data_IF_362804882499
#
_entry.id   IF_362804882499
#
_cell.length_a   1.000
_cell.length_b   1.000
_cell.length_c   1.000
_cell.angle_alpha   90.00
_cell.angle_beta   90.00
_cell.angle_gamma   90.00
#
_symmetry.space_group_name_H-M   'P 1'
#
loop_
_entity.id
_entity.type
_entity.pdbx_description
1 polymer ?
#
# COMPACT_ATOMS: atom_id res chain seq x y z
N UNK A 1 -2.25 -75.72 3.10
CA UNK A 1 -1.65 -76.46 2.35
C UNK A 1 -0.76 -75.69 1.06
N UNK A 2 0.53 -75.39 1.49
CA UNK A 2 1.74 -76.14 0.98
C UNK A 2 2.11 -74.99 -0.32
N UNK A 3 3.35 -74.35 -0.04
CA UNK A 3 4.74 -74.79 -0.42
C UNK A 3 4.57 -75.40 -2.23
N UNK A 4 5.62 -74.95 -2.98
CA UNK A 4 7.18 -74.74 -2.57
C UNK A 4 7.18 -73.71 -3.66
N UNK A 5 8.32 -72.94 -3.84
CA UNK A 5 9.78 -73.12 -3.76
C UNK A 5 10.68 -74.37 -4.75
N UNK A 6 11.66 -74.46 -5.09
CA UNK A 6 12.39 -72.80 -5.50
C UNK A 6 13.45 -73.78 -7.05
N UNK A 7 14.28 -72.53 -7.21
CA UNK A 7 15.84 -72.59 -8.05
C UNK A 7 16.11 -72.04 -8.60
N UNK A 8 17.19 -71.49 -8.79
CA UNK A 8 18.21 -71.05 -9.96
C UNK A 8 19.12 -72.28 -10.33
N UNK A 9 20.76 -71.78 -10.79
CA UNK A 9 21.54 -70.24 -10.75
C UNK A 9 21.50 -70.49 -11.78
N UNK A 10 23.00 -69.41 -12.64
CA UNK A 10 23.82 -69.27 -13.86
C UNK A 10 24.76 -67.97 -13.27
N UNK A 11 25.88 -68.46 -13.65
CA UNK A 11 26.95 -67.53 -12.60
C UNK A 11 27.45 -67.33 -14.57
N UNK A 12 28.45 -66.22 -15.11
CA UNK A 12 29.03 -65.85 -15.99
C UNK A 12 29.41 -63.99 -16.10
N UNK A 13 30.39 -63.64 -15.49
CA UNK A 13 31.03 -62.78 -15.48
C UNK A 13 32.65 -62.71 -15.33
N UNK A 14 33.63 -62.10 -15.98
CA UNK A 14 34.32 -61.61 -15.65
C UNK A 14 34.70 -60.39 -16.58
N UNK A 15 34.65 -58.99 -16.52
CA UNK A 15 36.06 -58.15 -16.32
C UNK A 15 36.44 -57.43 -17.38
N UNK A 16 36.28 -56.47 -17.49
CA UNK A 16 37.11 -55.08 -18.02
C UNK A 16 37.82 -55.23 -19.64
N UNK A 17 37.38 -54.20 -20.28
CA UNK A 17 38.51 -53.82 -21.11
C UNK A 17 38.31 -52.71 -22.02
N UNK A 18 38.66 -51.58 -22.08
CA UNK A 18 38.81 -50.45 -22.74
C UNK A 18 38.24 -49.14 -23.66
N UNK A 19 38.70 -48.54 -24.04
CA UNK A 19 37.54 -47.59 -24.48
C UNK A 19 37.44 -46.93 -25.64
N UNK A 20 36.39 -46.21 -26.75
CA UNK A 20 36.43 -46.04 -28.05
C UNK A 20 37.60 -45.08 -28.69
N UNK A 21 37.37 -44.89 -30.07
CA UNK A 21 38.85 -44.44 -30.83
C UNK A 21 38.11 -42.70 -30.59
N UNK A 22 39.10 -42.32 -30.78
CA UNK A 22 39.50 -40.35 -30.76
C UNK A 22 38.68 -39.70 -32.01
N UNK A 23 38.65 -38.63 -32.01
CA UNK A 23 37.99 -37.32 -33.27
C UNK A 23 39.05 -36.74 -33.33
N UNK A 24 38.71 -36.27 -34.71
CA UNK A 24 40.00 -35.46 -35.35
C UNK A 24 39.72 -33.82 -35.62
N UNK A 25 41.11 -32.98 -35.55
CA UNK A 25 40.68 -31.79 -36.09
C UNK A 25 40.89 -31.14 -35.05
N UNK A 26 41.67 -29.76 -34.99
CA UNK A 26 42.83 -29.08 -34.11
C UNK A 26 42.86 -27.92 -33.80
N UNK A 27 43.74 -27.69 -32.56
CA UNK A 27 44.18 -26.60 -31.99
C UNK A 27 45.49 -25.76 -32.89
N UNK A 28 44.84 -24.44 -32.85
CA UNK A 28 46.46 -24.08 -33.37
C UNK A 28 47.64 -23.59 -32.15
N UNK A 29 49.11 -24.01 -32.27
CA UNK A 29 49.73 -23.81 -31.11
C UNK A 29 50.39 -22.47 -30.95
N UNK A 30 51.02 -22.60 -29.54
CA UNK A 30 51.43 -21.67 -28.56
C UNK A 30 52.45 -21.04 -29.33
N UNK A 31 52.33 -19.42 -28.74
CA UNK A 31 53.76 -18.67 -28.48
C UNK A 31 54.37 -18.29 -27.17
N UNK A 32 55.25 -18.55 -26.99
CA UNK A 32 56.01 -18.01 -25.32
C UNK A 32 56.86 -17.60 -25.29
N UNK A 33 57.30 -15.72 -25.13
CA UNK A 33 58.40 -15.25 -25.15
C UNK A 33 57.85 -14.27 -24.13
N UNK A 34 59.14 -14.35 -23.03
CA UNK A 34 59.58 -12.81 -22.53
C UNK A 34 58.68 -12.07 -21.76
N UNK A 35 59.44 -11.43 -20.37
CA UNK A 35 59.03 -10.65 -19.62
C UNK A 35 59.56 -9.53 -19.93
N UNK A 36 58.81 -8.46 -20.53
CA UNK A 36 59.46 -7.40 -21.26
C UNK A 36 58.63 -6.22 -20.39
N UNK A 37 59.47 -5.36 -19.44
CA UNK A 37 59.28 -4.55 -18.29
C UNK A 37 59.00 -3.68 -18.96
N UNK A 38 57.31 -3.11 -18.58
CA UNK A 38 56.91 -1.77 -19.03
C UNK A 38 55.89 -1.23 -17.71
N UNK A 39 56.30 0.13 -17.89
CA UNK A 39 56.67 1.00 -17.58
C UNK A 39 54.84 1.27 -17.29
N UNK A 40 53.84 1.85 -16.60
CA UNK A 40 52.69 2.47 -16.84
C UNK A 40 52.78 3.57 -17.60
N UNK A 41 51.90 3.72 -18.78
CA UNK A 41 51.65 4.92 -19.57
C UNK A 41 50.99 5.85 -18.63
N UNK A 42 51.02 7.29 -17.97
CA UNK A 42 50.12 7.71 -17.57
C UNK A 42 48.68 7.68 -18.19
N UNK A 43 47.88 7.66 -16.97
CA UNK A 43 46.26 7.34 -17.43
C UNK A 43 46.10 8.98 -18.55
N UNK A 44 45.37 8.60 -19.71
CA UNK A 44 44.61 9.35 -20.58
C UNK A 44 43.89 10.39 -19.26
N UNK A 45 43.97 11.92 -19.89
CA UNK A 45 43.46 12.58 -19.43
C UNK A 45 41.68 12.71 -19.51
N UNK A 46 41.43 12.18 -18.67
CA UNK A 46 39.83 12.12 -19.13
C UNK A 46 39.46 13.09 -18.61
N UNK A 47 38.76 13.61 -20.03
CA UNK A 47 37.82 15.29 -20.20
C UNK A 47 36.29 14.89 -20.17
N UNK A 48 35.81 15.09 -19.48
CA UNK A 48 34.58 14.76 -19.09
C UNK A 48 33.61 15.26 -20.18
N UNK A 49 33.08 14.71 -20.72
CA UNK A 49 31.90 15.14 -21.37
C UNK A 49 30.96 16.33 -21.16
N UNK A 50 30.66 17.49 -21.22
CA UNK A 50 29.26 18.03 -20.71
C UNK A 50 28.10 17.87 -20.19
N UNK A 51 27.69 16.36 -20.63
CA UNK A 51 26.81 15.46 -20.11
C UNK A 51 26.90 15.10 -19.00
N UNK A 52 28.55 14.32 -18.62
CA UNK A 52 28.70 13.67 -17.96
C UNK A 52 29.10 15.09 -16.36
N UNK A 53 29.44 16.25 -16.79
CA UNK A 53 29.70 17.34 -16.03
C UNK A 53 28.01 17.80 -15.64
N UNK A 54 26.86 17.40 -16.64
CA UNK A 54 25.43 17.89 -15.93
C UNK A 54 25.08 16.86 -15.01
N UNK A 55 25.29 15.91 -15.74
CA UNK A 55 24.68 14.62 -14.75
C UNK A 55 25.50 15.09 -12.93
N UNK A 56 26.88 15.19 -13.17
CA UNK A 56 27.85 14.96 -12.08
C UNK A 56 26.69 16.46 -11.00
N UNK A 57 26.62 17.28 -11.65
CA UNK A 57 25.92 18.70 -11.16
C UNK A 57 24.55 18.11 -10.62
N UNK A 58 23.48 17.25 -11.54
CA UNK A 58 22.26 17.32 -10.99
C UNK A 58 22.28 16.21 -10.00
N UNK A 59 23.25 15.26 -9.99
CA UNK A 59 23.36 13.98 -8.93
C UNK A 59 23.95 14.49 -7.71
N UNK A 60 24.75 15.73 -7.79
CA UNK A 60 25.04 16.18 -6.55
C UNK A 60 23.98 17.01 -6.01
N UNK A 61 23.31 17.92 -6.48
CA UNK A 61 22.46 18.47 -6.22
C UNK A 61 21.05 17.94 -5.82
N UNK A 62 20.58 16.74 -6.70
CA UNK A 62 19.85 15.65 -6.08
C UNK A 62 19.96 14.79 -4.43
N UNK A 63 21.27 14.33 -4.63
CA UNK A 63 22.01 14.19 -3.49
C UNK A 63 21.93 15.57 -1.87
N UNK A 64 22.15 16.08 -2.28
CA UNK A 64 22.10 17.18 -1.74
C UNK A 64 20.92 17.49 -1.06
N UNK A 65 19.28 17.44 -1.61
CA UNK A 65 18.26 17.44 -1.02
C UNK A 65 17.68 16.17 -0.78
N UNK A 66 18.16 14.58 -0.50
CA UNK A 66 17.42 13.79 -0.22
C UNK A 66 18.36 13.29 1.16
N UNK A 67 20.02 13.24 0.91
CA UNK A 67 20.52 12.67 2.07
C UNK A 67 20.43 14.39 2.64
N UNK A 68 20.42 14.21 4.03
CA UNK A 68 20.44 15.38 5.13
C UNK A 68 21.67 16.08 5.54
N UNK A 69 22.09 17.07 6.09
CA UNK A 69 23.53 17.27 6.15
C UNK A 69 24.52 16.20 7.04
N UNK A 70 25.09 15.44 5.97
CA UNK A 70 26.45 14.43 6.47
C UNK A 70 27.29 15.38 7.52
N UNK A 71 27.50 15.66 8.89
CA UNK A 71 28.71 16.50 9.14
C UNK A 71 29.96 16.36 8.60
N UNK A 72 30.74 16.98 8.29
CA UNK A 72 31.86 17.32 7.86
C UNK A 72 33.06 17.22 8.98
N UNK A 73 33.97 16.15 9.38
CA UNK A 73 34.37 16.48 10.70
C UNK A 73 35.56 18.01 10.73
N UNK A 74 34.86 18.73 11.70
CA UNK A 74 34.82 20.08 12.25
C UNK A 74 36.40 20.47 11.80
N UNK A 75 37.03 21.57 11.21
CA UNK A 75 38.12 21.96 11.53
C UNK A 75 38.87 22.28 12.71
N UNK A 76 39.96 21.15 13.20
CA UNK A 76 40.88 21.61 13.78
C UNK A 76 40.67 23.02 14.52
N UNK A 77 40.78 23.59 16.06
CA UNK A 77 40.88 24.65 16.54
C UNK A 77 42.35 25.15 16.38
N UNK A 78 42.89 26.27 16.06
CA UNK A 78 43.98 26.16 16.06
C UNK A 78 44.43 27.25 17.63
N UNK A 79 45.06 27.77 18.12
CA UNK A 79 45.46 27.75 19.55
C UNK A 79 44.53 29.35 19.94
N UNK A 80 44.08 29.39 20.79
CA UNK A 80 43.76 31.10 21.33
C UNK A 80 44.87 31.47 22.17
N UNK A 81 45.48 32.73 21.80
CA UNK A 81 46.06 33.54 22.83
C UNK A 81 45.31 34.70 23.47
N UNK A 82 45.54 34.86 24.85
CA UNK A 82 45.20 35.39 25.89
C UNK A 82 44.71 36.95 26.03
N UNK A 83 43.53 36.81 26.09
CA UNK A 83 42.91 38.43 26.50
C UNK A 83 41.82 38.45 27.79
N UNK A 84 42.05 39.55 28.83
CA UNK A 84 41.35 39.42 29.66
C UNK A 84 40.06 40.56 30.02
N UNK A 85 39.17 39.40 30.96
CA UNK A 85 37.94 40.10 31.04
C UNK A 85 38.11 40.90 32.22
N UNK A 86 37.94 42.84 32.41
CA UNK A 86 37.06 43.01 34.00
C UNK A 86 35.30 42.97 34.10
N UNK A 87 35.19 43.07 35.40
CA UNK A 87 33.77 42.81 35.65
C UNK A 87 33.20 43.56 36.32
N UNK A 88 32.46 43.71 36.96
CA UNK A 88 31.42 44.89 37.70
C UNK A 88 30.77 45.85 36.64
N UNK A 89 29.31 46.82 37.58
CA UNK A 89 28.35 45.96 37.98
C UNK A 89 27.19 46.73 37.84
N UNK A 90 26.01 47.24 38.18
CA UNK A 90 24.81 47.00 39.26
C UNK A 90 23.43 47.19 39.06
N UNK A 91 22.65 47.11 39.90
CA UNK A 91 21.43 47.89 40.50
C UNK A 91 19.99 47.67 39.75
N UNK A 92 19.05 47.22 40.51
CA UNK A 92 17.74 47.64 40.25
C UNK A 92 16.49 47.61 39.96
N UNK A 93 15.65 47.24 40.32
CA UNK A 93 14.29 47.11 39.57
C UNK A 93 12.91 48.23 40.38
N UNK A 94 11.68 47.71 40.32
CA UNK A 94 10.73 47.35 39.20
C UNK A 94 9.69 48.04 38.91
N UNK A 95 8.33 48.15 38.02
CA UNK A 95 6.70 48.28 38.78
C UNK A 95 6.50 47.77 37.57
N UNK A 96 4.73 47.66 37.40
CA UNK A 96 3.83 47.45 36.87
C UNK A 96 2.33 48.39 37.19
N UNK A 97 1.25 48.14 36.88
CA UNK A 97 0.25 48.96 35.55
C UNK A 97 -1.14 49.50 35.94
N UNK A 98 -1.98 50.01 35.53
CA UNK A 98 -3.15 49.47 35.53
C UNK A 98 -3.51 49.75 34.11
N UNK A 99 -5.27 49.33 34.23
CA UNK A 99 -6.28 48.45 33.02
C UNK A 99 -6.87 49.88 33.15
N UNK A 100 -8.10 50.41 31.84
CA UNK A 100 -9.35 50.69 31.74
C UNK A 100 -9.88 50.03 30.70
N UNK A 101 -11.45 50.37 30.64
CA UNK A 101 -12.63 49.50 29.92
C UNK A 101 -13.18 50.21 29.66
N UNK A 102 -14.51 49.81 29.02
CA UNK A 102 -15.82 50.08 28.49
C UNK A 102 -15.73 51.03 27.48
N UNK A 103 -16.86 51.18 26.46
CA UNK A 103 -18.43 51.04 26.47
C UNK A 103 -18.79 51.78 24.81
N UNK A 104 -20.29 51.71 24.44
CA UNK A 104 -21.06 49.91 24.30
C UNK A 104 -22.11 50.16 23.64
N UNK A 105 -23.07 49.02 22.95
CA UNK A 105 -24.15 49.19 22.43
C UNK A 105 -25.01 49.85 21.35
N UNK A 106 -25.38 48.97 20.18
CA UNK A 106 -26.54 50.12 19.02
C UNK A 106 -26.58 48.74 18.09
N UNK A 107 -28.52 48.71 17.48
CA UNK A 107 -29.06 47.92 16.38
C UNK A 107 -29.46 48.59 15.77
N UNK A 108 -30.71 47.69 14.90
CA UNK A 108 -30.64 47.95 13.39
C UNK A 108 -31.88 48.55 12.92
N UNK A 109 -32.06 48.27 11.54
CA UNK A 109 -33.06 48.61 10.58
C UNK A 109 -32.79 48.23 9.28
N UNK A 110 -34.23 48.20 8.55
CA UNK A 110 -34.25 46.86 7.42
C UNK A 110 -34.95 47.86 6.43
N UNK A 111 -34.88 46.97 4.77
CA UNK A 111 -35.70 47.54 3.44
C UNK A 111 -34.69 48.06 2.58
N UNK A 112 -34.88 48.04 1.38
CA UNK A 112 -35.88 46.74 0.80
C UNK A 112 -35.45 46.70 -0.92
N UNK A 113 -35.73 45.32 -1.17
CA UNK A 113 -36.52 45.07 -2.79
C UNK A 113 -34.92 44.94 -3.49
N UNK A 114 -34.72 43.71 -4.51
CA UNK A 114 -35.00 43.42 -5.75
C UNK A 114 -33.67 43.81 -7.25
N UNK A 115 -33.85 42.96 -7.85
CA UNK A 115 -33.40 43.39 -9.02
C UNK A 115 -31.65 43.36 -8.70
N UNK A 116 -31.23 42.40 -10.42
CA UNK A 116 -29.91 41.75 -10.12
C UNK A 116 -29.38 42.24 -11.69
N UNK A 117 -27.81 42.39 -11.66
CA UNK A 117 -27.35 42.15 -13.45
C UNK A 117 -25.67 41.64 -13.30
N UNK A 118 -25.52 40.50 -13.83
CA UNK A 118 -23.78 40.29 -13.85
C UNK A 118 -22.70 41.24 -13.76
N UNK A 119 -21.86 41.03 -12.92
CA UNK A 119 -20.28 41.49 -13.46
C UNK A 119 -19.12 40.59 -12.55
N UNK A 120 -18.21 39.68 -12.49
CA UNK A 120 -17.18 39.65 -11.84
C UNK A 120 -15.89 40.14 -11.67
N UNK A 121 -15.63 40.47 -10.23
CA UNK A 121 -14.84 41.02 -9.62
C UNK A 121 -13.46 40.35 -10.52
N UNK A 122 -12.19 41.18 -10.47
CA UNK A 122 -11.11 41.00 -11.31
C UNK A 122 -10.18 39.78 -10.68
N UNK A 123 -9.71 38.95 -11.35
CA UNK A 123 -8.71 38.04 -10.81
C UNK A 123 -6.95 39.05 -10.84
N UNK A 124 -6.68 38.93 -9.66
CA UNK A 124 -5.28 39.40 -10.01
C UNK A 124 -4.33 38.72 -10.53
N UNK A 125 -3.80 38.22 -11.30
CA UNK A 125 -2.60 37.77 -11.80
C UNK A 125 -1.41 38.71 -11.70
N UNK A 126 -0.72 37.88 -10.59
CA UNK A 126 0.64 38.70 -11.00
C UNK A 126 1.82 38.17 -12.35
N UNK A 127 1.71 39.38 -12.89
CA UNK A 127 2.30 38.85 -14.39
C UNK A 127 3.94 39.07 -14.07
N UNK A 128 4.65 38.18 -14.51
CA UNK A 128 6.07 38.49 -13.86
C UNK A 128 6.97 38.99 -14.94
N UNK A 129 7.63 39.99 -14.78
CA UNK A 129 8.07 40.99 -15.79
C UNK A 129 9.49 40.24 -17.11
N UNK A 130 8.87 40.13 -18.03
CA UNK A 130 9.87 39.60 -18.86
C UNK A 130 11.42 40.91 -19.52
N UNK A 131 12.19 40.21 -19.46
CA UNK A 131 13.61 40.84 -19.38
C UNK A 131 13.74 41.90 -21.03
N UNK A 132 13.80 43.06 -20.89
CA UNK A 132 13.93 43.56 -22.67
C UNK A 132 15.50 42.90 -23.18
N UNK A 133 15.10 42.19 -24.46
CA UNK A 133 16.65 41.95 -25.38
C UNK A 133 17.86 42.88 -24.79
N UNK A 134 17.17 43.92 -24.64
CA UNK A 134 18.08 45.17 -24.48
C UNK A 134 19.30 45.02 -23.31
N UNK A 135 18.36 44.63 -22.11
CA UNK A 135 19.45 43.95 -21.62
C UNK A 135 20.14 42.93 -21.69
N UNK A 136 19.95 41.84 -22.56
CA UNK A 136 20.48 40.89 -22.69
C UNK A 136 21.82 41.20 -23.47
N UNK A 137 21.80 41.81 -24.25
CA UNK A 137 22.60 42.49 -24.93
C UNK A 137 24.12 43.20 -24.66
N UNK A 138 23.82 43.75 -23.22
CA UNK A 138 24.60 44.68 -22.78
C UNK A 138 25.54 43.54 -21.72
N UNK A 139 25.33 42.32 -21.56
CA UNK A 139 25.36 41.32 -20.87
C UNK A 139 26.72 40.64 -21.43
N UNK A 140 26.23 40.35 -22.54
CA UNK A 140 27.26 39.71 -23.56
C UNK A 140 28.38 39.88 -23.12
N UNK A 141 28.57 41.42 -23.85
CA UNK A 141 30.06 42.34 -24.27
C UNK A 141 31.15 42.30 -23.40
N UNK A 142 30.86 41.58 -22.01
CA UNK A 142 31.86 41.26 -20.70
C UNK A 142 32.14 40.19 -20.38
N UNK A 143 32.16 38.64 -21.75
CA UNK A 143 32.75 37.46 -21.03
C UNK A 143 33.40 37.16 -22.43
N UNK A 144 34.52 37.60 -23.12
CA UNK A 144 35.29 37.47 -24.06
C UNK A 144 36.40 36.26 -23.33
N UNK A 145 37.09 35.33 -23.02
CA UNK A 145 38.37 34.72 -22.42
C UNK A 145 39.26 34.72 -22.88
N UNK A 146 40.10 35.43 -21.60
CA UNK A 146 41.37 34.85 -22.36
C UNK A 146 42.01 33.76 -21.97
N UNK A 147 42.79 33.26 -22.77
CA UNK A 147 42.89 31.93 -23.55
C UNK A 147 43.58 30.96 -22.24
N UNK A 148 44.13 31.35 -21.16
CA UNK A 148 45.02 31.10 -20.57
C UNK A 148 44.69 31.04 -18.76
N UNK A 149 43.58 31.50 -18.63
CA UNK A 149 42.96 31.77 -17.66
C UNK A 149 42.24 30.29 -17.02
N UNK A 150 42.55 30.43 -15.75
CA UNK A 150 42.08 29.03 -14.74
C UNK A 150 41.19 29.57 -13.96
N UNK A 151 39.89 29.91 -14.58
CA UNK A 151 38.63 30.45 -14.01
C UNK A 151 37.69 29.35 -13.23
N UNK A 152 37.01 29.59 -11.90
CA UNK A 152 36.12 29.08 -10.78
C UNK A 152 35.28 29.28 -11.22
N UNK A 153 34.58 28.76 -11.97
CA UNK A 153 33.06 29.27 -12.11
C UNK A 153 31.96 29.23 -10.26
N UNK A 154 31.83 30.04 -9.40
CA UNK A 154 31.19 29.61 -8.55
C UNK A 154 29.63 29.89 -9.05
N UNK A 155 29.22 28.55 -9.82
CA UNK A 155 27.60 28.25 -9.81
C UNK A 155 26.98 28.42 -8.29
N UNK A 156 25.73 29.13 -8.33
CA UNK A 156 24.93 29.03 -7.81
C UNK A 156 24.09 27.41 -7.33
N UNK A 157 23.52 27.45 -6.10
CA UNK A 157 22.76 26.36 -5.95
C UNK A 157 21.82 25.99 -7.18
N UNK A 158 22.03 25.04 -7.63
CA UNK A 158 21.35 24.85 -9.17
C UNK A 158 19.62 25.14 -8.99
N UNK A 159 19.34 25.77 -9.21
CA UNK A 159 17.50 25.92 -9.49
C UNK A 159 16.79 24.79 -10.33
N UNK A 160 17.23 23.29 -9.27
CA UNK A 160 16.44 22.59 -9.69
C UNK A 160 14.75 22.53 -9.48
N UNK A 161 14.21 22.18 -10.51
CA UNK A 161 12.98 22.86 -10.28
C UNK A 161 11.93 22.19 -8.58
N UNK A 162 11.17 23.23 -8.41
CA UNK A 162 10.41 22.56 -7.27
C UNK A 162 9.21 21.73 -7.67
N UNK A 163 9.68 20.69 -7.04
CA UNK A 163 8.93 19.13 -7.19
C UNK A 163 7.51 19.03 -7.36
N UNK A 164 7.05 19.71 -8.41
CA UNK A 164 5.23 19.69 -8.37
C UNK A 164 4.73 17.89 -7.70
N UNK A 165 4.10 17.98 -6.60
CA UNK A 165 3.63 17.16 -5.60
C UNK A 165 3.21 15.58 -6.79
N UNK A 166 3.68 14.76 -6.74
CA UNK A 166 3.39 13.77 -7.51
C UNK A 166 2.12 13.15 -7.75
N UNK A 167 1.50 13.36 -8.98
CA UNK A 167 0.18 13.21 -8.58
C UNK A 167 -0.43 11.82 -8.45
N UNK A 168 0.65 11.05 -8.45
CA UNK A 168 0.00 9.31 -7.97
C UNK A 168 1.19 9.35 -6.84
N UNK A 169 1.47 9.96 -5.97
CA UNK A 169 2.49 9.99 -4.91
C UNK A 169 1.83 8.35 -4.12
N UNK A 170 2.38 7.61 -3.20
CA UNK A 170 1.82 6.89 -2.33
C UNK A 170 0.92 7.20 -1.25
N UNK A 171 1.14 8.53 -0.47
CA UNK A 171 0.45 9.14 0.26
C UNK A 171 -0.71 9.54 -0.24
N UNK A 172 -1.20 9.74 -1.40
CA UNK A 172 -2.29 10.52 -2.62
C UNK A 172 -3.23 9.03 -2.52
N UNK A 173 -2.56 7.70 -2.36
CA UNK A 173 -3.26 6.82 -3.02
C UNK A 173 -3.77 6.44 -1.72
N UNK A 174 -2.99 6.41 -0.70
CA UNK A 174 -3.26 5.74 0.98
C UNK A 174 -4.45 6.99 1.42
N UNK A 175 -4.75 8.24 0.93
CA UNK A 175 -4.99 9.21 1.62
C UNK A 175 -6.81 9.16 0.59
N UNK A 176 -6.70 8.41 -0.20
CA UNK A 176 -7.99 8.45 -0.97
C UNK A 176 -8.54 6.68 -1.05
N UNK A 177 -7.70 5.70 -0.17
CA UNK A 177 -8.31 4.80 0.42
C UNK A 177 -8.95 4.82 1.75
N UNK A 178 -8.14 5.52 2.68
CA UNK A 178 -8.68 6.27 3.94
C UNK A 178 -10.00 6.81 3.43
N UNK A 179 -10.35 8.02 2.98
CA UNK A 179 -11.75 8.72 2.45
C UNK A 179 -12.36 7.42 2.17
N UNK A 180 -12.61 6.32 1.09
CA UNK A 180 -13.16 5.99 0.98
C UNK A 180 -13.59 5.02 2.52
N UNK A 181 -12.78 4.42 2.90
CA UNK A 181 -13.21 3.53 3.95
C UNK A 181 -13.60 4.88 5.37
N UNK A 182 -13.70 6.02 5.16
CA UNK A 182 -14.50 7.07 5.84
C UNK A 182 -16.04 6.89 5.58
N UNK A 183 -16.65 6.56 4.39
CA UNK A 183 -17.74 6.15 4.31
C UNK A 183 -18.40 5.43 5.27
N UNK A 184 -17.77 4.60 6.37
CA UNK A 184 -18.05 3.41 7.33
C UNK A 184 -17.72 4.47 8.39
N UNK A 185 -17.41 5.25 8.57
CA UNK A 185 -17.88 6.39 10.30
C UNK A 185 -18.89 6.95 10.73
N UNK A 186 -19.40 6.18 11.46
CA UNK A 186 -20.90 6.45 12.02
C UNK A 186 -19.88 6.13 13.31
N UNK A 187 -20.99 7.68 14.49
CA UNK A 187 -20.79 7.90 16.12
C UNK A 187 -21.96 7.48 16.24
N UNK A 188 -21.97 5.94 17.37
CA UNK A 188 -23.01 6.06 17.73
C UNK A 188 -22.93 5.78 19.68
N UNK A 189 -24.34 5.82 19.78
CA UNK A 189 -23.98 6.03 21.71
C UNK A 189 -23.40 4.66 22.34
N UNK A 190 -22.54 4.60 23.22
CA UNK A 190 -21.99 3.60 23.82
C UNK A 190 -22.94 2.70 24.79
N UNK A 191 -22.89 1.83 24.77
CA UNK A 191 -23.32 0.56 26.27
C UNK A 191 -22.88 0.42 27.09
N UNK A 192 -21.46 0.58 27.13
CA UNK A 192 -21.07 0.06 28.45
C UNK A 192 -19.67 1.70 28.92
N UNK A 193 -19.84 2.47 28.40
CA UNK A 193 -18.80 3.52 28.46
C UNK A 193 -20.00 4.94 28.77
N UNK A 194 -19.89 5.48 29.70
CA UNK A 194 -20.51 7.16 30.10
C UNK A 194 -19.29 7.80 30.10
N UNK A 195 -19.63 9.33 29.80
CA UNK A 195 -19.18 10.69 29.69
C UNK A 195 -19.58 11.31 30.79
N UNK A 196 -19.36 12.58 31.22
CA UNK A 196 -19.85 13.35 31.94
C UNK A 196 -19.91 14.28 30.98
N UNK A 197 -21.45 14.91 31.02
CA UNK A 197 -22.15 15.62 30.39
C UNK A 197 -21.40 17.45 31.34
N UNK A 198 -20.24 17.37 30.96
CA UNK A 198 -20.08 18.83 31.67
C UNK A 198 -20.80 20.26 31.61
N UNK A 199 -21.15 20.32 30.71
CA UNK A 199 -22.47 21.38 30.07
C UNK A 199 -23.97 21.34 31.50
N UNK A 200 -24.36 20.02 31.30
CA UNK A 200 -25.60 19.34 32.01
C UNK A 200 -25.09 19.61 33.53
N UNK A 201 -23.74 19.42 33.89
CA UNK A 201 -23.63 19.42 35.13
C UNK A 201 -23.35 20.76 36.10
N UNK A 202 -22.77 21.74 34.72
CA UNK A 202 -22.29 23.02 35.08
C UNK A 202 -23.70 23.90 35.53
N UNK A 203 -24.69 23.51 34.31
CA UNK A 203 -26.03 24.19 34.34
C UNK A 203 -26.50 23.88 35.60
N UNK A 204 -27.26 22.91 35.74
CA UNK A 204 -27.72 21.97 37.34
C UNK A 204 -26.88 22.43 38.30
N UNK A 205 -25.44 22.40 38.59
CA UNK A 205 -24.78 22.98 39.61
C UNK A 205 -24.67 24.14 40.28
N UNK A 206 -25.30 25.52 39.29
CA UNK A 206 -25.33 26.76 39.27
C UNK A 206 -26.77 27.09 40.03
N UNK A 207 -27.32 26.01 39.63
CA UNK A 207 -28.85 26.41 39.79
C UNK A 207 -29.15 25.58 41.23
N UNK A 208 -28.87 24.38 41.74
CA UNK A 208 -28.93 23.88 43.13
C UNK A 208 -27.51 23.89 43.73
N UNK A 209 -26.52 23.88 43.39
CA UNK A 209 -25.23 24.31 44.39
C UNK A 209 -24.73 22.86 44.78
N UNK A 210 -25.52 21.79 44.21
CA UNK A 210 -24.85 20.47 44.43
C UNK A 210 -24.14 19.82 43.54
N UNK A 211 -23.20 20.21 42.33
CA UNK A 211 -22.63 20.10 41.42
C UNK A 211 -22.60 18.48 41.32
N UNK A 212 -23.55 17.94 40.99
CA UNK A 212 -23.85 16.47 40.99
C UNK A 212 -23.64 16.48 39.40
N UNK A 213 -22.75 15.63 39.59
CA UNK A 213 -22.17 15.17 37.69
C UNK A 213 -23.24 14.07 36.92
N UNK A 214 -23.65 14.71 35.77
CA UNK A 214 -24.74 14.24 35.01
C UNK A 214 -23.84 13.17 33.95
N UNK A 215 -23.95 11.68 33.46
CA UNK A 215 -23.69 11.36 32.71
C UNK A 215 -24.37 10.93 31.46
N UNK A 216 -23.67 11.15 30.57
CA UNK A 216 -24.24 10.69 29.08
C UNK A 216 -23.80 9.39 28.62
N UNK A 217 -23.88 8.45 27.01
CA UNK A 217 -23.40 7.68 26.96
C UNK A 217 -22.57 8.14 25.65
N UNK A 218 -20.60 7.63 25.99
CA UNK A 218 -20.16 8.10 25.03
C UNK A 218 -20.36 8.33 23.53
N UNK A 219 -19.77 9.18 22.29
CA UNK A 219 -20.28 9.03 21.28
C UNK A 219 -18.89 8.07 20.65
N UNK A 220 -19.27 6.82 20.64
CA UNK A 220 -17.58 5.59 19.60
C UNK A 220 -18.24 5.57 18.47
N UNK A 221 -17.31 5.28 17.80
CA UNK A 221 -17.24 4.86 16.73
C UNK A 221 -17.59 3.32 16.80
N UNK A 222 -18.79 3.53 15.69
CA UNK A 222 -20.05 2.72 15.47
C UNK A 222 -19.19 0.96 15.09
N UNK A 223 -18.21 0.62 14.55
CA UNK A 223 -17.24 -0.63 13.77
C UNK A 223 -16.30 -0.90 14.46
N UNK A 224 -15.20 -1.95 14.18
CA UNK A 224 -14.28 -2.13 14.46
C UNK A 224 -13.64 -3.20 13.43
N UNK A 225 -12.70 -3.19 12.65
CA UNK A 225 -12.31 -3.33 11.69
C UNK A 225 -11.09 -4.38 11.86
N UNK A 226 -11.44 -5.91 11.29
CA UNK A 226 -10.12 -7.12 11.37
C UNK A 226 -9.45 -7.06 9.81
N UNK A 227 -8.75 -7.05 9.64
CA UNK A 227 -7.92 -7.53 8.45
C UNK A 227 -7.15 -8.47 8.40
N UNK A 228 -7.85 -9.56 7.40
CA UNK A 228 -7.10 -10.62 7.38
C UNK A 228 -6.51 -10.97 6.24
N UNK A 229 -4.98 -10.72 6.30
CA UNK A 229 -3.94 -10.98 5.24
C UNK A 229 -3.78 -12.28 4.81
N UNK A 230 -3.70 -12.57 3.62
CA UNK A 230 -3.16 -14.23 3.45
C UNK A 230 -1.78 -14.28 3.64
N UNK A 231 -1.27 -15.04 4.31
CA UNK A 231 0.00 -15.89 4.66
C UNK A 231 0.76 -16.74 3.30
N UNK A 232 0.09 -17.08 2.05
CA UNK A 232 0.27 -17.68 1.22
C UNK A 232 1.97 -17.07 0.61
N UNK A 233 3.13 -18.22 -0.04
CA UNK A 233 4.68 -17.02 -0.59
C UNK A 233 4.41 -16.19 -1.59
N UNK A 234 2.74 -16.00 -2.60
CA UNK A 234 2.86 -15.00 -3.10
C UNK A 234 2.45 -13.63 -2.71
N UNK A 235 2.19 -13.52 -1.35
CA UNK A 235 1.41 -12.22 -0.73
C UNK A 235 2.87 -10.95 -0.47
N UNK A 236 4.20 -11.84 -0.47
CA UNK A 236 5.63 -11.07 -0.29
C UNK A 236 5.41 -10.02 -1.03
N UNK A 237 5.10 -9.97 -2.39
CA UNK A 237 5.15 -8.79 -3.27
C UNK A 237 4.10 -7.65 -3.01
N UNK A 238 3.14 -8.06 -2.39
CA UNK A 238 2.02 -7.71 -1.86
C UNK A 238 1.75 -6.49 -0.25
N UNK A 239 2.74 -7.05 0.20
CA UNK A 239 3.36 -6.54 1.39
C UNK A 239 2.75 -5.29 1.88
N UNK A 240 3.44 -4.77 0.96
CA UNK A 240 3.34 -2.89 0.91
C UNK A 240 2.27 -2.63 0.29
N UNK A 241 1.35 -3.14 -0.39
CA UNK A 241 -0.10 -2.60 -0.67
C UNK A 241 -0.84 -3.43 0.47
N UNK A 242 -0.83 -4.10 1.08
CA UNK A 242 -1.68 -4.65 2.19
C UNK A 242 -1.46 -3.43 3.66
N UNK A 243 -0.02 -3.64 3.76
CA UNK A 243 0.35 -2.93 4.87
C UNK A 243 -0.47 -1.09 4.55
N UNK A 244 -0.38 -0.60 2.97
CA UNK A 244 -1.12 0.25 2.55
C UNK A 244 -2.28 0.67 2.66
N UNK A 245 -3.28 -0.56 2.90
CA UNK A 245 -4.69 -0.72 3.10
C UNK A 245 -5.03 -0.99 4.90
N UNK A 246 -4.11 -1.26 5.91
CA UNK A 246 -4.26 -0.99 7.00
C UNK A 246 -4.19 0.41 7.48
N UNK A 247 -2.66 1.11 6.92
CA UNK A 247 -2.92 1.97 7.33
C UNK A 247 -3.47 3.36 6.89
N UNK A 248 -4.36 3.02 5.64
CA UNK A 248 -5.06 3.50 5.11
C UNK A 248 -6.76 3.36 5.83
N UNK A 249 -6.80 2.10 6.47
CA UNK A 249 -7.76 2.14 7.47
C UNK A 249 -7.87 2.72 9.08
N UNK A 250 -6.41 2.82 9.45
CA UNK A 250 -6.55 3.73 10.50
C UNK A 250 -6.68 4.78 10.46
N UNK A 251 -6.10 5.76 9.55
CA UNK A 251 -6.04 6.84 9.00
C UNK A 251 -7.29 7.32 8.72
N UNK A 252 -8.74 6.22 8.50
CA UNK A 252 -9.70 6.83 8.11
C UNK A 252 -11.07 7.34 9.26
N UNK A 253 -10.49 7.04 10.52
CA UNK A 253 -11.46 7.41 11.56
C UNK A 253 -12.67 6.99 11.52
N UNK A 254 -12.64 5.73 10.74
CA UNK A 254 -14.28 5.29 10.87
C UNK A 254 -14.42 4.16 11.86
N UNK A 255 -13.11 2.99 12.02
CA UNK A 255 -13.55 2.31 12.82
C UNK A 255 -12.52 2.69 14.51
N UNK A 256 -13.38 1.89 15.48
CA UNK A 256 -12.74 2.06 16.82
C UNK A 256 -11.39 1.43 16.96
N UNK A 257 -10.94 -0.02 16.79
CA UNK A 257 -9.65 -0.57 16.34
C UNK A 257 -9.64 -1.09 15.01
N UNK A 258 -8.27 -1.04 14.53
CA UNK A 258 -8.44 -1.88 13.22
C UNK A 258 -7.08 -3.15 13.80
N UNK A 259 -6.62 -4.40 13.91
CA UNK A 259 -6.61 -5.56 14.19
C UNK A 259 -6.09 -6.24 12.41
N UNK A 260 -4.87 -6.53 12.48
CA UNK A 260 -4.56 -7.27 11.64
C UNK A 260 -3.99 -9.03 12.06
N UNK A 261 -4.56 -9.74 11.30
CA UNK A 261 -3.98 -11.32 11.21
C UNK A 261 -3.39 -11.74 9.90
N UNK A 262 -2.41 -12.53 10.01
CA UNK A 262 -2.34 -13.65 9.05
C UNK A 262 -3.47 -14.60 8.91
N UNK A 263 -3.88 -15.48 8.21
CA UNK A 263 -5.04 -16.04 7.34
C UNK A 263 -3.50 -17.02 6.66
N UNK A 264 -4.11 -18.83 7.11
CA UNK A 264 -3.46 -19.56 6.19
C UNK A 264 -4.75 -20.61 5.71
N UNK A 265 -5.10 -20.56 4.63
CA UNK A 265 -6.48 -21.69 4.29
C UNK A 265 -5.44 -22.47 3.17
N UNK A 266 -5.56 -23.67 4.19
CA UNK A 266 -5.03 -24.89 3.50
C UNK A 266 -5.89 -25.40 2.51
N UNK A 267 -5.70 -26.35 1.35
CA UNK A 267 -6.73 -27.17 0.81
C UNK A 267 -7.00 -28.22 1.85
N UNK A 268 -7.17 -28.88 3.09
CA UNK A 268 -7.53 -29.82 3.49
C UNK A 268 -7.29 -29.53 4.63
N UNK A 269 -8.38 -29.49 5.71
CA UNK A 269 -8.69 -29.01 6.92
C UNK A 269 -8.82 -28.05 7.30
N UNK A 270 -9.05 -27.33 8.46
CA UNK A 270 -9.55 -25.71 8.59
C UNK A 270 -8.63 -24.60 8.42
N UNK A 271 -8.90 -23.69 8.32
CA UNK A 271 -8.35 -22.14 8.19
C UNK A 271 -7.97 -21.79 9.68
N UNK A 272 -6.25 -21.51 9.13
CA UNK A 272 -5.73 -21.11 10.48
C UNK A 272 -5.63 -19.32 10.64
N UNK A 273 -5.43 -18.90 12.01
CA UNK A 273 -5.41 -17.27 11.97
C UNK A 273 -4.23 -17.66 12.70
N UNK A 274 -3.24 -15.80 13.28
CA UNK A 274 -2.53 -15.63 13.44
C UNK A 274 -2.24 -14.29 13.71
N UNK A 275 -1.72 -13.94 14.94
CA UNK A 275 -1.66 -12.24 15.15
C UNK A 275 -0.58 -11.93 14.45
N UNK A 276 -0.61 -10.67 13.89
CA UNK A 276 0.61 -10.16 13.04
C UNK A 276 1.71 -9.69 14.23
N UNK A 277 1.53 -9.63 15.24
CA UNK A 277 2.35 -9.29 16.35
C UNK A 277 3.04 -10.77 16.82
N UNK A 278 2.42 -11.66 16.55
CA UNK A 278 3.07 -12.76 17.29
C UNK A 278 2.72 -14.10 16.56
N UNK A 279 3.30 -15.04 17.70
CA UNK A 279 3.26 -16.81 17.09
C UNK A 279 1.99 -17.32 17.43
N UNK A 280 0.97 -17.02 18.40
CA UNK A 280 -0.58 -17.18 18.84
C UNK A 280 -1.32 -17.38 17.73
N UNK A 281 -1.48 -18.86 17.68
CA UNK A 281 -2.77 -18.82 16.67
C UNK A 281 -3.95 -18.41 17.08
N UNK A 282 -5.01 -17.86 16.60
CA UNK A 282 -5.96 -16.94 16.83
C UNK A 282 -7.00 -18.47 16.76
N UNK A 283 -8.18 -18.35 17.66
CA UNK A 283 -9.60 -19.22 17.13
C UNK A 283 -9.99 -18.06 16.07
N UNK A 284 -10.98 -18.91 15.26
CA UNK A 284 -12.24 -17.58 14.65
C UNK A 284 -13.08 -17.56 15.06
N UNK A 285 -13.66 -18.16 16.26
CA UNK A 285 -14.13 -17.74 17.45
C UNK A 285 -14.32 -16.30 18.35
N UNK A 286 -12.45 -15.85 18.19
CA UNK A 286 -12.30 -14.49 18.73
C UNK A 286 -12.53 -14.13 17.78
N UNK A 287 -12.71 -14.27 16.49
CA UNK A 287 -12.97 -13.13 15.58
C UNK A 287 -14.48 -12.72 15.22
N UNK A 288 -15.37 -13.80 15.89
CA UNK A 288 -16.86 -13.22 16.44
C UNK A 288 -17.18 -12.54 17.54
N UNK A 289 -17.94 -11.31 17.14
CA UNK A 289 -17.95 -10.48 18.77
C UNK A 289 -19.64 -10.39 18.70
N UNK A 290 -20.45 -10.88 19.70
CA UNK A 290 -21.75 -11.24 19.44
C UNK A 290 -22.42 -9.82 19.76
N UNK A 291 -21.84 -8.39 19.80
CA UNK A 291 -22.15 -7.40 19.58
C UNK A 291 -22.73 -6.79 18.10
N UNK A 292 -22.14 -7.70 17.39
CA UNK A 292 -22.50 -7.58 15.33
C UNK A 292 -21.62 -6.08 15.30
N UNK A 293 -20.51 -5.43 15.70
CA UNK A 293 -19.94 -4.26 15.40
C UNK A 293 -18.56 -4.79 14.83
N UNK A 294 -18.56 -5.59 14.22
CA UNK A 294 -17.53 -6.16 13.76
C UNK A 294 -17.68 -6.35 12.15
N UNK A 295 -16.40 -5.52 10.90
CA UNK A 295 -16.68 -5.70 9.86
C UNK A 295 -15.08 -6.16 9.22
N UNK A 296 -15.04 -7.32 8.61
CA UNK A 296 -13.85 -7.95 8.48
C UNK A 296 -14.05 -7.95 6.40
N UNK A 297 -12.28 -7.66 6.17
CA UNK A 297 -11.75 -7.58 5.21
C UNK A 297 -10.49 -8.50 5.03
N UNK A 298 -11.00 -9.67 3.93
CA UNK A 298 -10.05 -10.53 3.60
C UNK A 298 -9.32 -10.12 2.34
N UNK A 299 -8.04 -10.28 2.49
CA UNK A 299 -7.05 -9.41 1.67
C UNK A 299 -6.20 -10.35 1.27
N UNK A 300 -5.96 -10.85 0.18
CA UNK A 300 -5.12 -11.86 -0.67
C UNK A 300 -5.28 -12.14 -2.49
N UNK A 301 -4.38 -12.22 -3.07
CA UNK A 301 -3.91 -12.95 -4.46
C UNK A 301 -4.81 -13.54 -4.83
N UNK A 302 -5.51 -14.34 -4.13
CA UNK A 302 -6.66 -15.53 -4.42
C UNK A 302 -5.53 -16.92 -4.98
N UNK A 303 -4.24 -16.67 -5.44
CA UNK A 303 -3.83 -17.73 -5.78
C UNK A 303 -3.31 -19.07 -4.75
N UNK A 304 -3.20 -19.05 -3.95
CA UNK A 304 -3.64 -19.98 -2.39
C UNK A 304 -4.26 -21.04 -3.36
N UNK A 305 -4.04 -22.27 -3.57
CA UNK A 305 -4.92 -23.70 -3.44
C UNK A 305 -6.12 -23.62 -2.45
N UNK A 306 -6.32 -23.59 -1.35
CA UNK A 306 -7.05 -23.74 -0.50
C UNK A 306 -8.58 -22.66 -0.76
N UNK A 307 -8.29 -21.39 -1.17
CA UNK A 307 -9.28 -20.98 -1.83
C UNK A 307 -10.30 -21.05 -2.62
N UNK A 308 -9.71 -22.48 -2.86
CA UNK A 308 -10.68 -23.53 -4.01
C UNK A 308 -10.85 -24.64 -3.17
N UNK A 309 -11.12 -24.53 -1.98
CA UNK A 309 -11.61 -25.72 -0.76
C UNK A 309 -12.48 -25.49 -0.16
N UNK A 310 -12.79 -26.28 1.07
CA UNK A 310 -14.01 -26.33 2.04
C UNK A 310 -13.35 -24.92 3.03
N UNK A 311 -12.27 -25.20 3.19
CA UNK A 311 -11.51 -24.24 4.13
C UNK A 311 -12.06 -22.79 4.24
N UNK A 312 -12.10 -22.47 2.69
CA UNK A 312 -12.10 -20.93 2.37
C UNK A 312 -13.53 -20.94 3.03
N UNK A 313 -15.09 -21.68 2.31
CA UNK A 313 -16.32 -21.56 2.47
C UNK A 313 -16.30 -21.71 3.89
N UNK A 314 -15.91 -22.84 4.67
CA UNK A 314 -16.07 -22.61 6.31
C UNK A 314 -15.64 -20.65 6.45
N UNK A 315 -14.22 -20.39 6.56
CA UNK A 315 -13.90 -19.47 6.95
C UNK A 315 -14.37 -18.18 6.47
N UNK A 316 -14.82 -17.42 5.33
CA UNK A 316 -15.65 -17.35 4.99
C UNK A 316 -17.09 -16.79 5.05
N UNK A 317 -17.94 -18.27 5.29
CA UNK A 317 -18.95 -18.21 6.03
C UNK A 317 -19.30 -17.47 7.08
N UNK A 318 -18.17 -18.39 7.84
CA UNK A 318 -18.43 -17.66 9.76
C UNK A 318 -18.14 -16.15 9.39
N UNK A 319 -17.48 -15.55 8.80
CA UNK A 319 -16.90 -14.05 9.06
C UNK A 319 -18.28 -13.32 8.04
N UNK A 320 -18.69 -13.75 7.40
CA UNK A 320 -20.42 -13.43 6.49
C UNK A 320 -21.36 -13.27 7.44
N UNK A 321 -21.51 -14.32 8.05
CA UNK A 321 -22.57 -14.64 8.96
C UNK A 321 -22.73 -13.46 10.27
N UNK A 322 -21.11 -13.49 10.75
CA UNK A 322 -21.22 -13.06 12.04
C UNK A 322 -21.13 -11.15 12.10
N UNK A 323 -20.77 -10.78 10.38
CA UNK A 323 -21.18 -8.93 10.26
C UNK A 323 -20.52 -9.29 9.11
N UNK A 324 -20.49 -7.53 8.66
CA UNK A 324 -20.26 -7.34 7.54
C UNK A 324 -18.64 -7.77 6.35
N UNK A 325 -18.49 -8.54 5.81
CA UNK A 325 -17.74 -8.94 4.64
C UNK A 325 -17.31 -9.00 4.05
N UNK A 326 -16.12 -8.75 3.51
CA UNK A 326 -15.80 -8.36 1.46
C UNK A 326 -14.25 -8.71 1.85
N UNK A 327 -13.82 -9.24 0.41
CA UNK A 327 -12.68 -10.01 -0.01
C UNK A 327 -11.92 -8.92 -1.03
N UNK A 328 -10.95 -8.47 -0.29
CA UNK A 328 -9.76 -7.58 -1.36
C UNK A 328 -8.61 -8.44 -2.16
N UNK A 329 -9.45 -8.50 -3.67
CA UNK A 329 -8.51 -9.64 -4.20
C UNK A 329 -7.57 -8.57 -5.15
N UNK A 330 -6.15 -8.30 -4.34
CA UNK A 330 -4.87 -7.76 -4.72
C UNK A 330 -5.04 -7.94 -6.54
N UNK A 331 -5.44 -8.65 -7.19
CA UNK A 331 -5.25 -8.77 -8.46
C UNK A 331 -5.97 -8.34 -9.12
N UNK A 332 -5.35 -7.27 -10.35
CA UNK A 332 -6.11 -6.42 -11.30
C UNK A 332 -7.08 -7.57 -12.14
N UNK A 333 -8.70 -7.11 -11.92
CA UNK A 333 -9.43 -7.60 -12.89
C UNK A 333 -9.55 -8.71 -13.99
N UNK A 334 -8.76 -8.47 -14.78
CA UNK A 334 -8.35 -9.04 -15.97
C UNK A 334 -7.62 -10.16 -15.55
N UNK A 335 -6.49 -10.65 -14.27
CA UNK A 335 -5.84 -11.27 -14.58
C UNK A 335 -6.47 -12.35 -13.02
N UNK A 336 -7.80 -11.95 -12.76
CA UNK A 336 -8.44 -12.76 -11.71
C UNK A 336 -8.75 -13.96 -12.05
N UNK A 337 -9.74 -14.55 -13.15
CA UNK A 337 -9.25 -15.69 -14.17
C UNK A 337 -8.30 -16.61 -13.86
N UNK A 338 -7.59 -16.74 -13.10
CA UNK A 338 -6.27 -17.13 -13.21
C UNK A 338 -5.99 -17.87 -11.77
N UNK A 339 -6.47 -16.87 -10.65
CA UNK A 339 -6.55 -17.56 -9.09
C UNK A 339 -7.52 -18.83 -8.99
N UNK A 340 -7.20 -19.01 -7.73
CA UNK A 340 -8.69 -19.84 -7.48
C UNK A 340 -10.26 -19.24 -6.90
N UNK A 341 -9.86 -18.01 -6.66
CA UNK A 341 -11.25 -17.05 -6.66
C UNK A 341 -11.25 -16.83 -7.64
N UNK A 342 -12.87 -17.06 -8.34
CA UNK A 342 -13.30 -16.96 -9.54
C UNK A 342 -14.70 -15.77 -9.47
N UNK A 343 -14.62 -14.54 -8.78
CA UNK A 343 -15.66 -13.36 -8.48
C UNK A 343 -16.63 -13.34 -10.03
N UNK A 344 -17.85 -13.85 -9.48
CA UNK A 344 -18.71 -13.34 -10.50
C UNK A 344 -19.33 -11.87 -10.40
N UNK A 345 -19.73 -10.94 -11.50
CA UNK A 345 -20.42 -9.88 -11.30
C UNK A 345 -21.88 -10.34 -10.94
N UNK A 346 -22.19 -9.06 -10.44
CA UNK A 346 -23.47 -9.03 -9.67
C UNK A 346 -23.85 -7.34 -8.87
N UNK A 347 -25.28 -6.96 -9.13
CA UNK A 347 -25.76 -6.02 -8.07
C UNK A 347 -25.95 -6.67 -6.85
N UNK A 348 -25.60 -6.11 -5.91
CA UNK A 348 -26.09 -5.72 -4.56
C UNK A 348 -26.88 -4.60 -3.84
N UNK A 349 -28.19 -5.33 -2.98
CA UNK A 349 -28.64 -4.07 -2.51
C UNK A 349 -28.49 -4.44 -0.58
N UNK A 350 -27.73 -3.68 0.15
CA UNK A 350 -27.90 -3.26 1.64
C UNK A 350 -29.01 -3.95 2.50
N UNK A 351 -28.31 -4.75 3.30
CA UNK A 351 -29.36 -5.00 4.57
C UNK A 351 -29.88 -4.15 5.63
N UNK A 352 -28.75 -3.57 5.34
CA UNK A 352 -29.63 -2.68 6.38
C UNK A 352 -28.05 -1.94 7.18
N UNK A 353 -27.64 -1.23 7.86
CA UNK A 353 -26.30 -0.79 8.30
C UNK A 353 -25.79 -1.52 9.73
N UNK A 354 -24.72 -1.66 9.39
CA UNK A 354 -23.66 -3.25 9.83
C UNK A 354 -24.26 -4.64 9.48
N UNK A 355 -25.50 -4.48 8.64
CA UNK A 355 -25.97 -6.36 8.52
C UNK A 355 -24.95 -7.26 8.04
N UNK A 356 -24.84 -8.42 8.38
CA UNK A 356 -24.48 -9.44 7.72
C UNK A 356 -24.56 -9.48 6.37
N UNK A 357 -24.01 -10.37 5.72
CA UNK A 357 -23.72 -10.67 4.40
C UNK A 357 -25.28 -11.60 3.73
N UNK A 358 -25.51 -12.48 4.99
CA UNK A 358 -26.38 -13.24 4.66
C UNK A 358 -28.28 -12.29 4.52
N UNK A 359 -28.12 -10.98 4.66
CA UNK A 359 -29.08 -9.82 4.89
C UNK A 359 -29.02 -8.97 3.23
N UNK A 360 -27.65 -9.22 2.49
CA UNK A 360 -27.38 -8.52 1.37
C UNK A 360 -28.35 -9.50 0.33
N UNK A 361 -29.19 -8.74 -0.39
CA UNK A 361 -29.70 -8.88 -1.68
C UNK A 361 -29.07 -9.00 -2.78
N UNK A 362 -28.62 -9.74 -3.76
CA UNK A 362 -28.19 -10.22 -4.73
C UNK A 362 -28.54 -10.26 -6.11
N UNK A 363 -27.94 -10.32 -7.24
CA UNK A 363 -28.48 -10.88 -8.18
C UNK A 363 -27.46 -10.25 -9.38
N UNK A 364 -27.90 -10.95 -10.97
CA UNK A 364 -26.99 -10.96 -12.14
C UNK A 364 -27.43 -9.61 -12.34
N UNK A 365 -26.34 -8.97 -13.02
CA UNK A 365 -26.44 -7.30 -13.85
C UNK A 365 -27.64 -7.54 -14.44
N UNK A 366 -28.38 -6.18 -15.48
CA UNK A 366 -29.18 -5.83 -16.53
C UNK A 366 -28.88 -6.62 -17.73
N UNK A 367 -27.84 -7.11 -17.64
CA UNK A 367 -27.12 -7.52 -19.01
C UNK A 367 -27.50 -9.23 -19.12
N UNK A 368 -28.16 -9.66 -17.83
CA UNK A 368 -28.30 -10.98 -17.84
C UNK A 368 -27.23 -11.74 -16.98
N UNK A 369 -27.11 -12.85 -16.13
CA UNK A 369 -25.89 -13.67 -16.03
C UNK A 369 -25.15 -13.89 -17.26
N UNK A 370 -23.49 -14.38 -16.87
CA UNK A 370 -23.10 -14.47 -18.32
C UNK A 370 -23.38 -15.89 -17.92
N UNK A 371 -23.38 -15.94 -19.95
CA UNK A 371 -23.86 -17.66 -20.00
C UNK A 371 -22.37 -18.22 -19.77
N UNK A 372 -21.49 -18.31 -19.79
CA UNK A 372 -20.44 -19.19 -19.81
C UNK A 372 -20.23 -19.34 -18.15
N UNK A 373 -21.10 -18.59 -17.03
CA UNK A 373 -20.72 -18.83 -15.79
C UNK A 373 -22.04 -17.90 -15.11
N UNK A 374 -23.13 -18.77 -15.30
CA UNK A 374 -24.28 -18.53 -14.36
C UNK A 374 -24.02 -18.17 -12.58
N UNK A 375 -24.68 -17.21 -11.83
CA UNK A 375 -24.62 -17.24 -10.51
C UNK A 375 -25.31 -18.36 -10.11
N UNK A 376 -24.98 -19.07 -9.08
CA UNK A 376 -25.93 -19.98 -8.43
C UNK A 376 -27.04 -19.46 -7.71
N UNK A 377 -28.03 -20.42 -7.74
CA UNK A 377 -29.57 -19.86 -6.64
C UNK A 377 -29.75 -19.46 -6.05
N UNK A 378 -30.35 -18.30 -5.32
CA UNK A 378 -30.80 -17.91 -4.12
C UNK A 378 -31.57 -18.86 -3.36
N UNK A 379 -30.90 -20.06 -2.74
CA UNK A 379 -30.90 -21.20 -2.08
C UNK A 379 -30.25 -21.92 -1.41
N UNK A 380 -28.93 -21.95 -1.97
CA UNK A 380 -27.76 -22.77 -2.09
C UNK A 380 -27.62 -22.71 -0.48
N UNK A 381 -27.77 -22.39 0.75
CA UNK A 381 -27.01 -21.92 1.57
C UNK A 381 -26.11 -21.27 1.47
N UNK A 382 -25.50 -20.40 0.48
CA UNK A 382 -24.21 -20.10 0.25
C UNK A 382 -24.17 -18.37 0.33
N UNK A 383 -23.41 -17.72 1.44
CA UNK A 383 -23.65 -16.23 1.30
C UNK A 383 -22.55 -15.54 0.72
N UNK A 384 -23.18 -14.61 0.01
CA UNK A 384 -22.61 -13.87 -0.66
C UNK A 384 -21.40 -12.94 0.00
N UNK A 385 -20.24 -12.98 -0.52
CA UNK A 385 -18.84 -12.18 -0.14
C UNK A 385 -18.66 -11.20 -1.17
N UNK A 386 -18.89 -9.66 -1.40
CA UNK A 386 -18.34 -8.86 -2.09
C UNK A 386 -16.98 -8.71 -2.37
N UNK A 387 -16.15 -8.91 -3.95
CA UNK A 387 -14.53 -8.67 -4.00
C UNK A 387 -14.34 -7.57 -4.47
N UNK A 388 -13.95 -6.88 -3.33
CA UNK A 388 -13.31 -5.25 -4.16
C UNK A 388 -11.69 -5.71 -5.18
N UNK A 389 -11.16 -4.34 -5.16
CA UNK A 389 -10.13 -4.00 -6.18
C UNK A 389 -9.48 -3.23 -5.00
N UNK A 390 -8.40 -3.15 -4.93
CA UNK A 390 -7.70 -1.99 -4.19
C UNK A 390 -7.70 -0.51 -4.83
N UNK A 391 -9.27 -0.52 -4.79
CA UNK A 391 -9.46 1.31 -6.12
C UNK A 391 -10.23 1.52 -5.16
N UNK A 392 -10.14 3.18 -4.46
CA UNK A 392 -11.38 3.92 -3.68
C UNK A 392 -12.40 3.74 -4.16
N UNK A 393 -12.79 3.45 -5.65
CA UNK A 393 -14.79 3.79 -5.56
C UNK A 393 -14.66 2.40 -5.36
N UNK A 394 -13.93 1.12 -5.36
CA UNK A 394 -14.47 0.00 -4.68
C UNK A 394 -14.72 -0.40 -3.15
N UNK A 395 -13.60 0.58 -2.83
CA UNK A 395 -13.89 0.20 -1.23
C UNK A 395 -15.25 1.46 -0.83
N UNK A 396 -15.73 2.48 -1.24
CA UNK A 396 -16.79 3.39 -1.03
C UNK A 396 -18.19 2.62 -1.75
N UNK A 397 -17.87 1.89 -2.81
CA UNK A 397 -19.54 1.21 -3.25
C UNK A 397 -19.59 0.09 -2.08
N UNK A 398 -18.90 -0.32 -1.37
CA UNK A 398 -18.69 -1.75 -0.44
C UNK A 398 -19.28 -1.00 1.13
N UNK A 399 -18.36 0.18 1.35
CA UNK A 399 -18.81 1.30 2.45
C UNK A 399 -20.31 1.67 2.18
N UNK A 400 -20.53 1.71 1.37
CA UNK A 400 -22.33 2.31 1.12
C UNK A 400 -23.31 1.42 1.13
N UNK A 401 -23.02 -0.14 0.72
CA UNK A 401 -23.82 -1.22 1.28
C UNK A 401 -23.91 -1.01 2.60
N UNK A 402 -22.55 -1.21 3.17
CA UNK A 402 -22.53 -1.60 4.48
C UNK A 402 -23.32 -0.68 5.87
N UNK A 403 -23.43 0.71 4.83
CA UNK A 403 -24.01 1.92 5.84
C UNK A 403 -25.38 2.31 5.47
N UNK A 404 -25.71 1.67 4.21
CA UNK A 404 -27.02 1.78 3.93
C UNK A 404 -27.82 1.85 4.24
N UNK A 405 -28.93 1.95 4.32
CA UNK A 405 -30.57 1.64 4.06
C UNK A 405 -30.57 0.28 3.38
N UNK A 406 -32.06 -0.54 3.36
CA UNK A 406 -32.53 -1.03 2.43
C UNK A 406 -32.77 -0.23 0.91
N UNK A 407 -33.11 -0.80 -0.01
CA UNK A 407 -32.60 -0.01 -1.06
C UNK A 407 -31.52 0.13 -1.58
N UNK A 408 -30.71 0.68 -0.94
CA UNK A 408 -28.91 1.41 -1.64
C UNK A 408 -28.59 -0.22 -2.23
N UNK A 409 -28.46 0.35 -3.85
CA UNK A 409 -27.98 -0.93 -4.76
C UNK A 409 -26.86 -0.08 -5.14
N UNK A 410 -25.77 -0.95 -5.29
CA UNK A 410 -24.60 -1.19 -5.89
C UNK A 410 -23.61 -2.36 -6.42
N UNK A 411 -23.18 -2.31 -7.81
CA UNK A 411 -22.97 -3.39 -8.30
C UNK A 411 -21.18 -3.20 -8.00
N UNK A 412 -21.11 -4.71 -7.56
CA UNK A 412 -19.57 -5.21 -7.34
C UNK A 412 -19.67 -6.88 -7.94
N UNK A 413 -18.34 -7.39 -8.06
CA UNK A 413 -18.22 -8.74 -8.25
C UNK A 413 -18.85 -9.54 -6.96
N UNK A 414 -18.89 -10.34 -6.87
CA UNK A 414 -19.11 -11.69 -5.43
C UNK A 414 -18.25 -12.90 -5.91
N UNK A 415 -17.84 -13.70 -4.84
CA UNK A 415 -17.76 -15.00 -4.34
C UNK A 415 -19.03 -15.20 -3.74
N UNK A 416 -19.34 -16.55 -4.03
CA UNK A 416 -20.39 -17.18 -2.22
C UNK A 416 -19.81 -18.37 -1.90
N UNK A 417 -19.07 -17.71 -0.46
CA UNK A 417 -18.68 -18.93 0.53
C UNK A 417 -20.04 -20.14 0.63
N UNK A 418 -19.49 -21.88 0.44
CA UNK A 418 -20.58 -22.43 0.35
C UNK A 418 -20.28 -22.87 -1.30
N UNK A 419 -19.86 -21.84 -2.58
CA UNK A 419 -19.38 -22.67 -3.48
C UNK A 419 -17.74 -22.41 -3.98
N UNK A 420 -16.89 -22.38 -2.88
CA UNK A 420 -15.84 -21.64 -3.72
C UNK A 420 -15.13 -23.27 -3.65
N UNK A 421 -15.06 -23.91 -3.17
CA UNK A 421 -15.41 -25.57 -3.09
C UNK A 421 -15.38 -26.30 -4.12
N UNK A 422 -16.18 -25.88 -5.14
CA UNK A 422 -16.94 -26.25 -6.44
C UNK A 422 -16.04 -25.96 -7.64
N UNK A 423 -14.67 -24.45 -6.85
CA UNK A 423 -14.10 -24.06 -8.15
C UNK A 423 -13.00 -24.99 -8.54
N UNK A 424 -11.98 -23.97 -9.71
CA UNK A 424 -10.86 -24.72 -10.14
C UNK A 424 -9.69 -24.05 -8.92
N UNK A 425 -8.35 -24.69 -8.93
CA UNK A 425 -7.60 -23.99 -7.92
C UNK A 425 -6.59 -23.74 -8.82
N UNK A 426 -5.77 -22.15 -8.32
CA UNK A 426 -4.86 -21.18 -9.52
C UNK A 426 -4.16 -22.44 -10.15
N UNK A 427 -4.15 -22.52 -11.14
CA UNK A 427 -2.99 -23.27 -12.66
C UNK A 427 -1.59 -22.62 -11.46
N UNK A 428 -0.73 -23.09 -10.93
CA UNK A 428 0.68 -23.21 -11.12
C UNK A 428 1.20 -22.20 -9.81
N UNK A 429 1.14 -22.29 -8.34
CA UNK A 429 1.64 -22.12 -7.61
C UNK A 429 2.90 -23.22 -6.82
N UNK A 430 3.16 -24.35 -7.38
CA UNK A 430 3.63 -25.68 -6.93
C UNK A 430 4.90 -25.46 -8.01
N UNK A 431 6.25 -25.25 -7.31
CA UNK A 431 7.41 -25.75 -7.70
C UNK A 431 7.12 -27.19 -9.03
N UNK A 432 7.56 -27.00 -9.83
CA UNK A 432 8.06 -28.21 -10.99
C UNK A 432 8.49 -29.49 -10.66
N UNK A 433 8.24 -30.54 -9.96
CA UNK A 433 9.20 -31.38 -9.46
C UNK A 433 9.65 -32.45 -10.41
N UNK A 434 9.34 -32.11 -11.81
CA UNK A 434 10.39 -33.27 -12.99
C UNK A 434 10.39 -31.88 -14.37
N UNK A 435 11.83 -32.45 -14.77
CA UNK A 435 12.03 -31.63 -15.83
C UNK A 435 11.22 -30.86 -16.86
N UNK A 436 10.86 -31.65 -17.03
CA UNK A 436 9.53 -32.08 -18.30
C UNK A 436 8.29 -30.49 -18.04
N UNK A 437 8.22 -30.80 -16.60
CA UNK A 437 7.17 -29.69 -16.09
C UNK A 437 7.82 -28.25 -15.66
N UNK A 438 9.26 -28.53 -15.58
CA UNK A 438 9.83 -27.02 -15.60
C UNK A 438 9.73 -26.57 -16.72
N UNK A 439 10.09 -27.06 -17.60
CA UNK A 439 10.51 -26.51 -19.52
C UNK A 439 8.57 -25.83 -19.60
N UNK A 440 7.95 -26.93 -19.10
CA UNK A 440 6.57 -26.40 -19.66
C UNK A 440 5.92 -24.62 -18.49
N UNK A 441 6.19 -24.82 -17.39
CA UNK A 441 6.28 -23.61 -16.30
C UNK A 441 6.90 -22.55 -17.23
N UNK A 442 7.67 -22.73 -17.12
CA UNK A 442 9.12 -21.48 -17.87
C UNK A 442 8.23 -21.29 -19.67
N UNK A 443 7.69 -22.46 -20.19
CA UNK A 443 6.94 -21.53 -21.36
C UNK A 443 5.99 -21.18 -20.97
N UNK A 444 4.98 -21.34 -20.17
CA UNK A 444 3.69 -20.96 -20.06
C UNK A 444 3.89 -19.81 -19.18
N UNK A 445 5.23 -19.18 -18.53
CA UNK A 445 5.46 -17.91 -17.81
C UNK A 445 6.02 -17.39 -19.00
N UNK A 446 7.21 -17.54 -20.19
CA UNK A 446 6.93 -16.83 -21.33
C UNK A 446 5.84 -16.29 -22.27
N UNK A 447 4.94 -17.24 -22.57
CA UNK A 447 4.00 -17.07 -23.16
C UNK A 447 2.76 -16.25 -22.27
N UNK A 448 2.94 -15.55 -21.17
CA UNK A 448 1.76 -14.93 -20.07
C UNK A 448 2.25 -13.65 -19.51
N UNK A 449 3.76 -13.50 -19.60
CA UNK A 449 4.40 -12.51 -18.67
C UNK A 449 4.66 -11.44 -20.01
N UNK A 450 4.22 -10.23 -19.20
CA UNK A 450 4.70 -8.71 -20.01
C UNK A 450 6.14 -9.08 -20.13
N UNK A 451 6.39 -7.57 -21.53
CA UNK A 451 7.94 -7.72 -21.69
C UNK A 451 8.83 -6.83 -20.77
N UNK A 452 8.31 -6.31 -19.25
CA UNK A 452 9.12 -5.88 -18.14
C UNK A 452 9.36 -7.10 -17.48
N UNK A 453 8.41 -7.95 -16.89
CA UNK A 453 8.45 -9.18 -16.35
C UNK A 453 9.29 -10.47 -17.00
N UNK A 454 9.13 -10.31 -18.56
CA UNK A 454 10.71 -11.15 -19.14
C UNK A 454 12.02 -10.81 -18.77
N UNK A 455 11.81 -9.35 -18.94
CA UNK A 455 13.57 -8.62 -18.69
C UNK A 455 13.64 -9.09 -16.97
N UNK A 456 12.76 -8.63 -16.44
CA UNK A 456 12.75 -8.80 -14.82
C UNK A 456 13.78 -10.27 -14.28
N UNK A 457 12.71 -11.03 -14.66
CA UNK A 457 12.84 -12.53 -14.98
C UNK A 457 14.37 -13.42 -15.53
N UNK A 458 14.91 -12.49 -16.46
CA UNK A 458 16.25 -12.52 -17.00
C UNK A 458 17.31 -11.55 -16.43
N UNK A 459 16.92 -10.41 -15.27
CA UNK A 459 17.85 -9.89 -14.72
C UNK A 459 17.86 -10.71 -12.68
N UNK A 460 17.37 -11.79 -12.69
CA UNK A 460 17.29 -12.34 -11.47
C UNK A 460 18.24 -13.72 -11.25
N UNK A 461 19.31 -13.85 -10.72
CA UNK A 461 19.85 -15.05 -10.94
C UNK A 461 19.60 -16.55 -9.96
N UNK A 462 19.44 -17.44 -10.52
CA UNK A 462 19.03 -18.77 -9.77
C UNK A 462 19.54 -18.54 -8.20
N UNK A 463 18.16 -18.15 -7.05
CA UNK A 463 18.35 -18.70 -5.58
C UNK A 463 18.79 -20.00 -5.56
N UNK A 464 20.08 -20.24 -4.73
CA UNK A 464 20.63 -21.29 -4.06
C UNK A 464 19.30 -21.92 -3.74
#
# INVERSE_FOLDING_TARGET
MTRERASGPGDGDPASGSSPPPSVYPEPLAHASERGDRVPAAPDHFVPRWQEFADAVWLAAHRSRYDGPVDAPQDAPAPAVEAVRPQDAEAGPPSRPPVTDDALSGVPSAGDEDAGSERPPASRTSAAPVPSARAVAQAVDRFLPHPEGRFTLHLGPPLLPQPEPDPAGPGRVTALLARALHHLARRIPSRDHLELDEETTAEQGLVDGLWMPFLRPARISAFDLVLLLDDAPTMRIWEESAARLARAAEHSGAFRSVRTLRTTVPRTGTATLRWSTGRAVADPAELLDGRGSRIFLVVTDGLAHGWAATAADELLGRLANAGPTALVHLLPPHLRHRSSLYPYPAVLEAGGFGAPNDSLGHWAPPGGPDPMRPLPETGDGSVAVPVLSLKPASLAAWSDLVTGGRGVRRSLPVVLAGALSKGAPALGLRAPRLPRAATAAVRRFFSLATPSARRLATHWPPSP
#
